data_IF_659335273311
#
_entry.id   IF_659335273311
#
_cell.length_a   1.000
_cell.length_b   1.000
_cell.length_c   1.000
_cell.angle_alpha   90.00
_cell.angle_beta   90.00
_cell.angle_gamma   90.00
#
_symmetry.space_group_name_H-M   'P 1'
#
loop_
_entity.id
_entity.type
_entity.pdbx_description
1 polymer ?
#
# COMPACT_ATOMS: atom_id res chain seq x y z
N UNK A 1 -7.05 11.80 25.99
CA UNK A 1 -6.05 12.36 24.99
C UNK A 1 -6.29 11.36 23.87
N UNK A 2 -6.56 11.64 22.86
CA UNK A 2 -6.21 10.77 21.77
C UNK A 2 -4.82 10.42 21.04
N UNK A 3 -5.09 9.00 21.30
CA UNK A 3 -3.41 8.39 20.63
C UNK A 3 -3.56 8.13 18.80
N UNK A 4 -1.83 8.19 18.77
CA UNK A 4 -2.03 7.38 17.34
C UNK A 4 -1.08 6.30 17.34
N UNK A 5 -2.13 5.73 16.48
CA UNK A 5 -1.50 4.36 16.50
C UNK A 5 -1.48 3.91 15.06
N UNK A 6 -0.50 2.80 14.47
CA UNK A 6 -0.06 2.53 12.85
C UNK A 6 -0.92 1.55 12.66
N UNK A 7 -1.77 0.76 11.56
CA UNK A 7 -2.75 -0.33 11.54
C UNK A 7 -1.17 -0.94 10.34
N UNK A 8 -1.31 -2.12 11.63
CA UNK A 8 -0.14 -3.50 10.94
C UNK A 8 -0.95 -4.23 10.19
N UNK A 9 -2.19 -4.54 10.85
CA UNK A 9 -2.86 -5.79 9.67
C UNK A 9 -4.30 -5.30 9.86
N UNK A 10 -5.22 -5.41 8.62
CA UNK A 10 -6.50 -5.10 8.24
C UNK A 10 -7.44 -6.77 8.50
N UNK A 11 -8.55 -6.87 9.45
CA UNK A 11 -9.04 -7.98 9.49
C UNK A 11 -10.33 -8.19 9.33
N UNK A 12 -11.21 -9.15 9.20
CA UNK A 12 -12.94 -8.55 8.78
C UNK A 12 -13.46 -7.74 9.67
N UNK A 13 -13.02 -8.25 10.77
CA UNK A 13 -14.49 -7.33 12.19
C UNK A 13 -13.24 -6.32 12.74
N UNK A 14 -11.88 -6.38 13.20
CA UNK A 14 -11.11 -5.04 13.72
C UNK A 14 -9.84 -4.86 12.49
N UNK A 15 -8.65 -4.16 13.16
CA UNK A 15 -7.78 -3.73 13.27
C UNK A 15 -6.68 -3.96 13.83
N UNK A 16 -5.75 -4.48 13.93
CA UNK A 16 -4.16 -4.92 14.63
C UNK A 16 -3.49 -3.39 14.07
N UNK A 17 -2.90 -2.82 15.35
CA UNK A 17 -2.10 -1.48 15.17
C UNK A 17 -1.63 -1.34 15.99
N UNK A 18 -0.72 -1.04 16.29
CA UNK A 18 1.19 -0.37 16.86
C UNK A 18 1.06 0.65 17.92
N UNK A 19 1.18 0.75 18.98
CA UNK A 19 1.49 1.98 19.51
C UNK A 19 2.55 1.82 20.23
N UNK A 20 3.54 2.79 19.70
CA UNK A 20 5.34 2.40 19.96
C UNK A 20 5.13 0.83 20.08
N UNK A 21 5.84 0.29 20.97
CA UNK A 21 6.13 -1.08 20.74
C UNK A 21 4.62 -1.64 21.29
N UNK A 22 3.72 -1.43 21.95
CA UNK A 22 2.32 -2.19 22.48
C UNK A 22 1.62 -2.49 20.73
N UNK A 23 1.19 -3.76 20.70
CA UNK A 23 0.25 -3.90 20.06
C UNK A 23 -1.06 -3.97 20.28
N UNK A 24 -1.72 -3.49 19.73
CA UNK A 24 -3.60 -3.31 20.21
C UNK A 24 -4.09 -4.19 19.23
N UNK A 25 -6.03 -3.74 19.47
CA UNK A 25 -6.66 -4.05 18.83
C UNK A 25 -7.75 -3.15 18.51
N UNK A 26 -8.63 -3.17 17.69
CA UNK A 26 -8.91 -1.69 17.57
C UNK A 26 -10.47 -1.95 16.60
N UNK A 27 -11.16 -1.29 16.63
CA UNK A 27 -12.67 -0.76 15.95
C UNK A 27 -13.07 -0.06 15.31
N UNK A 28 -13.56 0.07 14.23
CA UNK A 28 -14.19 1.82 13.69
C UNK A 28 -15.36 2.39 14.25
N UNK A 29 -15.00 3.19 15.05
CA UNK A 29 -16.79 4.09 15.11
C UNK A 29 -17.69 3.79 14.53
N UNK A 30 -19.05 2.82 14.51
CA UNK A 30 -20.15 3.28 13.61
C UNK A 30 -20.72 4.61 13.37
N UNK A 31 -20.27 5.25 14.16
CA UNK A 31 -21.55 7.19 14.40
C UNK A 31 -19.87 7.54 13.06
N UNK A 32 -18.70 7.37 13.25
CA UNK A 32 -17.59 7.51 12.49
C UNK A 32 -17.98 6.89 11.06
N UNK A 33 -18.27 5.82 11.04
CA UNK A 33 -18.62 5.22 9.78
C UNK A 33 -20.19 6.14 8.84
N UNK A 34 -21.26 6.62 9.55
CA UNK A 34 -22.02 7.34 9.38
C UNK A 34 -21.74 8.85 8.93
N UNK A 35 -20.91 9.18 9.61
CA UNK A 35 -20.98 10.78 9.38
C UNK A 35 -19.24 10.85 8.20
N UNK A 36 -18.79 9.98 7.38
CA UNK A 36 -18.03 9.43 6.67
C UNK A 36 -18.82 9.37 5.33
N UNK A 37 -19.54 8.70 5.65
CA UNK A 37 -20.67 7.80 4.03
C UNK A 37 -21.09 9.81 4.30
N UNK A 38 -21.76 10.74 5.08
CA UNK A 38 -23.03 11.31 4.24
C UNK A 38 -22.21 12.94 3.75
N UNK A 39 -20.22 13.01 4.58
CA UNK A 39 -20.05 13.98 4.29
C UNK A 39 -19.26 13.76 2.80
N UNK A 40 -20.22 14.23 2.24
CA UNK A 40 -20.06 14.15 0.49
C UNK A 40 -19.13 14.93 -0.58
N UNK A 41 -18.09 15.39 0.45
CA UNK A 41 -17.12 16.18 -0.09
C UNK A 41 -15.63 15.68 -0.29
N UNK A 42 -15.39 14.28 0.71
CA UNK A 42 -14.43 13.26 0.39
C UNK A 42 -14.75 12.14 0.38
N UNK A 43 -14.45 11.09 -0.25
CA UNK A 43 -14.35 9.45 0.03
C UNK A 43 -14.26 9.54 1.08
N UNK A 44 -15.02 8.26 1.68
CA UNK A 44 -14.57 7.47 2.78
C UNK A 44 -13.05 6.55 2.76
N UNK A 45 -12.22 6.94 4.21
CA UNK A 45 -11.18 6.22 3.97
C UNK A 45 -11.25 5.43 4.96
N UNK A 46 -11.47 4.34 4.47
CA UNK A 46 -11.13 3.01 5.38
C UNK A 46 -9.88 2.72 5.79
N UNK A 47 -9.40 2.50 7.16
CA UNK A 47 -8.38 2.34 7.32
C UNK A 47 -7.45 0.95 6.55
N UNK A 48 -6.08 1.46 6.21
CA UNK A 48 -5.31 -0.22 5.89
C UNK A 48 -4.02 0.36 6.64
N UNK A 49 -3.53 -1.03 6.24
CA UNK A 49 -2.05 -1.04 6.39
C UNK A 49 -1.60 0.12 6.10
N UNK A 50 -0.58 0.56 7.04
CA UNK A 50 0.31 1.66 6.98
C UNK A 50 -0.58 2.91 7.80
N UNK A 51 -1.47 3.09 7.35
CA UNK A 51 -2.54 3.97 7.77
C UNK A 51 -1.99 4.27 9.51
N UNK A 52 -2.03 5.64 9.84
CA UNK A 52 -1.71 6.58 11.23
C UNK A 52 -3.36 6.82 11.08
N UNK A 53 -3.98 5.76 12.46
CA UNK A 53 -4.95 6.40 12.78
C UNK A 53 -5.22 7.28 14.00
N UNK A 54 -6.13 8.36 14.46
CA UNK A 54 -6.20 8.60 15.81
C UNK A 54 -7.34 7.39 16.81
N UNK A 55 -6.93 7.39 18.14
CA UNK A 55 -7.41 6.27 18.75
C UNK A 55 -8.01 6.32 20.01
N UNK A 56 -8.91 6.12 20.97
CA UNK A 56 -9.50 6.28 22.21
C UNK A 56 -9.43 4.88 22.45
N UNK A 57 -8.13 4.55 23.56
CA UNK A 57 -7.55 3.26 24.16
C UNK A 57 -9.04 2.79 24.63
N UNK A 58 -8.78 1.68 24.55
CA UNK A 58 -10.03 0.81 25.55
C UNK A 58 -8.71 -0.31 26.54
N UNK A 59 -8.94 -0.09 27.88
CA UNK A 59 -7.90 -1.18 28.58
C UNK A 59 -8.67 -2.70 28.54
N UNK A 60 -9.68 -2.57 28.72
CA UNK A 60 -10.61 -4.22 28.73
C UNK A 60 -11.24 -4.66 27.29
N UNK A 61 -10.53 -4.06 26.33
CA UNK A 61 -11.27 -4.37 25.02
C UNK A 61 -10.06 -3.79 23.40
N UNK A 62 -11.41 -4.29 22.30
CA UNK A 62 -10.75 -3.38 21.80
C UNK A 62 -11.16 -1.73 21.45
N UNK A 63 -9.87 -1.22 21.16
CA UNK A 63 -9.90 0.08 21.16
C UNK A 63 -10.75 0.97 19.88
N UNK A 64 -10.87 2.59 19.83
CA UNK A 64 -12.09 3.16 18.94
C UNK A 64 -11.43 3.49 18.30
N UNK A 65 -10.93 3.24 16.93
CA UNK A 65 -10.72 4.28 15.88
C UNK A 65 -11.46 5.35 15.45
N UNK A 66 -10.82 6.63 15.69
CA UNK A 66 -11.83 7.73 15.47
C UNK A 66 -12.01 8.23 14.07
N UNK A 67 -10.57 8.86 13.15
CA UNK A 67 -9.95 8.98 11.79
C UNK A 67 -9.25 8.62 11.24
N UNK A 68 -8.35 8.50 10.14
CA UNK A 68 -7.53 7.89 9.41
C UNK A 68 -6.71 9.77 9.37
N UNK A 69 -5.50 9.56 10.01
CA UNK A 69 -4.88 10.70 9.05
C UNK A 69 -4.21 11.19 7.95
N UNK A 70 -4.05 12.00 7.91
CA UNK A 70 -3.40 11.93 5.78
C UNK A 70 -2.61 11.09 5.75
N UNK A 71 -2.31 10.60 4.49
CA UNK A 71 -1.47 9.94 3.71
C UNK A 71 -0.23 10.31 3.02
N UNK A 72 0.88 10.44 2.93
CA UNK A 72 1.92 10.66 2.11
C UNK A 72 1.96 9.93 1.21
N UNK A 73 1.98 8.57 0.99
CA UNK A 73 1.59 7.48 -0.27
C UNK A 73 0.27 6.71 0.04
N UNK A 74 -0.39 6.23 -0.99
CA UNK A 74 -1.25 5.20 -1.20
C UNK A 74 -1.42 4.13 -2.29
N UNK A 75 -1.38 3.28 -2.14
CA UNK A 75 -1.27 2.00 -3.16
C UNK A 75 -2.71 1.58 -3.52
N UNK A 76 -3.54 1.92 -4.29
CA UNK A 76 -4.94 1.88 -4.96
C UNK A 76 -5.16 0.26 -5.67
N UNK A 77 -6.33 -0.05 -5.31
CA UNK A 77 -6.39 -1.72 -6.08
C UNK A 77 -8.02 -1.16 -6.42
N UNK A 78 -7.81 -1.57 -8.55
CA UNK A 78 -9.17 -0.80 -8.70
C UNK A 78 -10.26 -2.32 -8.72
N UNK A 79 -11.35 -1.51 -7.93
CA UNK A 79 -12.45 -2.38 -7.87
C UNK A 79 -12.97 -2.76 -9.51
N UNK A 80 -12.96 -4.42 -9.50
CA UNK A 80 -13.50 -5.24 -10.90
C UNK A 80 -14.89 -4.75 -10.71
N UNK A 81 -15.61 -4.32 -9.73
CA UNK A 81 -16.75 -4.24 -9.53
C UNK A 81 -17.38 -3.05 -10.29
N UNK A 82 -18.00 -2.42 -11.40
CA UNK A 82 -18.47 -1.55 -11.41
C UNK A 82 -19.60 -0.45 -10.85
N UNK A 83 -19.20 0.63 -10.03
CA UNK A 83 -19.88 1.24 -9.07
C UNK A 83 -19.15 1.06 -7.88
N UNK A 84 -18.10 0.71 -7.67
CA UNK A 84 -17.62 0.29 -6.16
C UNK A 84 -16.57 1.28 -5.78
N UNK A 85 -16.08 1.83 -5.05
CA UNK A 85 -14.87 2.77 -5.09
C UNK A 85 -13.63 1.65 -5.11
N UNK A 86 -12.60 2.42 -5.41
CA UNK A 86 -10.88 1.69 -5.64
C UNK A 86 -10.98 1.54 -3.84
N UNK A 87 -10.04 0.28 -3.59
CA UNK A 87 -10.09 -0.04 -1.96
C UNK A 87 -7.86 0.13 -1.70
N UNK A 88 -7.96 1.15 -1.04
CA UNK A 88 -6.33 1.31 -0.29
C UNK A 88 -6.07 0.46 -0.24
N UNK A 89 -4.69 -0.70 -0.44
CA UNK A 89 -4.23 -1.65 -0.27
C UNK A 89 -2.77 -1.44 0.83
N UNK A 90 -2.34 -0.19 0.61
CA UNK A 90 -1.45 -0.20 1.69
C UNK A 90 -0.99 1.37 1.81
N UNK A 91 -0.99 2.45 3.14
CA UNK A 91 -0.54 3.95 2.83
C UNK A 91 0.95 4.10 3.73
N UNK A 92 1.03 4.69 3.32
CA UNK A 92 2.45 5.71 3.89
C UNK A 92 3.85 4.50 3.85
N UNK A 93 4.02 4.29 2.76
CA UNK A 93 5.35 3.57 2.46
C UNK A 93 6.50 4.55 1.68
N UNK A 94 8.00 4.17 2.07
CA UNK A 94 8.51 5.05 1.13
C UNK A 94 8.53 4.54 -0.23
N UNK A 95 8.37 3.04 -0.35
CA UNK A 95 9.21 2.27 -1.48
C UNK A 95 8.42 1.11 -1.83
N UNK A 96 8.01 0.93 -3.31
CA UNK A 96 7.63 -0.07 -3.82
C UNK A 96 8.26 -0.89 -4.37
N UNK A 97 8.42 -2.19 -4.27
CA UNK A 97 9.54 -2.87 -4.83
C UNK A 97 8.37 -4.04 -6.25
N UNK A 98 9.18 -3.53 -7.40
CA UNK A 98 8.04 -4.34 -8.51
C UNK A 98 8.84 -5.40 -8.67
N UNK A 99 8.76 -6.82 -8.50
CA UNK A 99 9.22 -7.63 -8.30
C UNK A 99 9.00 -8.54 -10.23
N UNK A 100 9.30 -8.40 -10.74
CA UNK A 100 9.33 -8.92 -11.93
C UNK A 100 10.28 -10.48 -12.02
N UNK A 101 10.16 -11.66 -12.54
CA UNK A 101 10.85 -13.01 -13.03
C UNK A 101 11.60 -12.87 -14.38
N UNK A 102 12.58 -13.08 -14.14
CA UNK A 102 13.76 -12.72 -15.50
C UNK A 102 13.48 -14.68 -16.32
N UNK A 103 12.28 -15.16 -17.06
CA UNK A 103 11.78 -15.95 -17.24
C UNK A 103 11.00 -15.96 -18.76
N UNK A 104 10.40 -16.74 -19.22
CA UNK A 104 9.48 -16.48 -20.55
C UNK A 104 8.18 -15.88 -20.01
N UNK A 105 8.20 -15.40 -18.90
CA UNK A 105 6.62 -14.18 -18.42
C UNK A 105 7.24 -12.71 -18.14
N UNK A 106 8.68 -12.09 -18.71
CA UNK A 106 8.86 -11.03 -18.24
C UNK A 106 8.74 -10.50 -19.70
N UNK A 107 7.86 -9.11 -19.50
CA UNK A 107 6.94 -8.58 -20.45
C UNK A 107 7.15 -6.87 -19.83
N UNK A 108 8.15 -6.35 -21.10
CA UNK A 108 8.27 -4.40 -20.88
C UNK A 108 7.33 -3.94 -20.25
N UNK A 109 6.20 -4.37 -21.41
CA UNK A 109 4.62 -3.43 -21.05
C UNK A 109 3.53 -3.71 -19.77
N UNK A 110 4.24 -5.07 -19.19
CA UNK A 110 3.99 -5.47 -17.35
C UNK A 110 4.71 -4.55 -17.00
N UNK A 111 6.17 -4.17 -16.63
CA UNK A 111 7.07 -3.00 -16.25
C UNK A 111 6.28 -1.70 -15.87
N UNK A 112 6.15 -1.16 -17.41
CA UNK A 112 5.47 -0.15 -17.92
C UNK A 112 4.52 0.47 -16.85
N UNK A 113 3.29 -0.69 -17.14
CA UNK A 113 1.99 -0.57 -16.46
C UNK A 113 2.32 -0.51 -14.44
N UNK A 114 3.31 -1.19 -13.97
CA UNK A 114 3.57 -1.52 -12.32
C UNK A 114 4.37 -0.08 -12.65
N UNK A 115 5.43 0.52 -13.09
CA UNK A 115 5.62 2.05 -12.87
C UNK A 115 4.91 3.02 -13.25
N UNK A 116 3.82 3.01 -13.80
CA UNK A 116 2.63 3.85 -14.12
C UNK A 116 1.84 3.72 -12.66
N UNK A 117 1.67 2.68 -12.19
CA UNK A 117 0.56 2.69 -10.64
C UNK A 117 1.60 3.17 -9.74
N UNK A 118 2.72 2.82 -9.83
CA UNK A 118 3.65 2.91 -8.64
C UNK A 118 3.79 4.58 -8.44
N UNK A 119 4.22 5.17 -9.63
CA UNK A 119 4.28 7.41 -9.78
C UNK A 119 3.16 7.40 -9.68
N UNK A 120 1.73 7.20 -9.36
CA UNK A 120 0.70 7.38 -9.05
C UNK A 120 0.28 7.28 -7.35
N UNK A 121 1.10 6.45 -6.99
CA UNK A 121 1.06 6.30 -5.29
C UNK A 121 1.57 6.99 -4.25
N UNK A 122 2.79 7.75 -4.87
CA UNK A 122 3.79 8.49 -4.12
C UNK A 122 4.73 7.68 -3.53
N UNK A 123 4.96 6.30 -3.78
CA UNK A 123 6.35 5.66 -3.39
C UNK A 123 7.47 5.73 -4.36
N UNK A 124 8.30 5.09 -4.45
CA UNK A 124 9.40 5.32 -4.81
C UNK A 124 9.52 3.78 -5.38
N UNK A 125 9.81 3.73 -6.82
CA UNK A 125 10.03 2.57 -7.33
C UNK A 125 11.04 1.85 -6.83
N UNK A 126 10.86 0.44 -6.91
CA UNK A 126 12.24 -0.01 -6.96
C UNK A 126 12.11 -1.18 -8.11
N UNK A 127 13.11 -2.10 -9.16
CA UNK A 127 12.62 -2.71 -9.79
C UNK A 127 13.60 -3.99 -9.33
N UNK A 128 12.98 -5.13 -8.77
CA UNK A 128 13.86 -6.46 -8.31
C UNK A 128 13.63 -7.50 -9.64
N UNK A 129 14.26 -8.23 -10.42
CA UNK A 129 14.99 -9.03 -11.42
C UNK A 129 14.98 -10.29 -10.36
N UNK A 130 14.11 -11.40 -10.14
CA UNK A 130 14.37 -12.64 -9.72
C UNK A 130 14.42 -13.83 -10.98
N UNK A 131 15.07 -14.71 -10.23
CA UNK A 131 15.76 -15.63 -10.81
C UNK A 131 16.60 -15.06 -11.88
N UNK A 132 17.53 -14.40 -11.67
CA UNK A 132 18.69 -14.09 -12.11
C UNK A 132 19.58 -15.09 -12.97
N UNK A 133 19.78 -15.98 -12.13
CA UNK A 133 20.69 -17.32 -12.65
C UNK A 133 19.86 -17.89 -13.92
N UNK A 134 18.86 -17.76 -14.09
CA UNK A 134 18.27 -18.48 -15.34
C UNK A 134 18.30 -17.50 -15.94
N UNK A 135 18.62 -16.59 -16.70
CA UNK A 135 19.23 -15.54 -17.88
C UNK A 135 20.60 -15.30 -17.91
N UNK A 136 21.56 -15.69 -18.21
CA UNK A 136 23.11 -14.94 -17.89
C UNK A 136 22.64 -13.96 -18.97
N UNK A 137 22.33 -14.13 -19.99
CA UNK A 137 22.37 -12.44 -21.06
C UNK A 137 21.41 -11.67 -20.70
N UNK A 138 21.67 -10.98 -20.00
CA UNK A 138 20.48 -9.84 -19.21
C UNK A 138 20.58 -8.42 -20.28
N UNK A 139 21.72 -8.13 -20.76
CA UNK A 139 22.35 -6.98 -21.19
C UNK A 139 21.09 -6.25 -21.86
N UNK A 140 20.39 -6.85 -23.08
CA UNK A 140 19.18 -5.80 -24.01
C UNK A 140 18.32 -5.49 -22.97
N UNK A 141 18.12 -6.73 -21.93
CA UNK A 141 16.59 -5.93 -20.62
C UNK A 141 17.48 -4.73 -19.99
N UNK A 142 18.00 -4.86 -19.49
CA UNK A 142 18.83 -3.95 -18.92
C UNK A 142 18.79 -2.49 -19.56
N UNK A 143 19.15 -2.72 -21.11
CA UNK A 143 19.30 -1.56 -21.59
C UNK A 143 17.89 -0.62 -22.11
N UNK A 144 16.70 -1.88 -22.14
CA UNK A 144 15.33 -1.67 -22.65
C UNK A 144 15.19 -1.27 -21.19
N UNK A 145 15.55 -1.64 -20.14
CA UNK A 145 15.00 -0.62 -18.38
C UNK A 145 15.36 0.80 -18.43
N UNK A 146 16.31 0.61 -18.95
CA UNK A 146 17.15 2.06 -18.39
C UNK A 146 16.97 2.85 -19.35
N UNK A 147 16.46 2.96 -20.82
CA UNK A 147 15.75 3.24 -21.84
C UNK A 147 14.39 4.14 -21.32
N UNK A 148 13.38 2.80 -20.49
CA UNK A 148 12.37 3.18 -19.91
C UNK A 148 12.40 4.12 -18.64
N UNK A 149 13.35 3.50 -18.11
CA UNK A 149 13.38 4.29 -16.72
C UNK A 149 14.70 4.54 -16.44
N UNK A 150 15.20 5.40 -16.26
CA UNK A 150 16.82 5.90 -16.24
C UNK A 150 16.97 6.04 -15.13
N UNK A 151 16.21 6.50 -13.91
CA UNK A 151 16.79 7.14 -12.92
C UNK A 151 16.14 5.81 -11.37
N UNK A 152 15.84 4.83 -12.16
CA UNK A 152 15.12 3.73 -11.48
C UNK A 152 16.03 2.79 -10.71
N UNK A 153 16.24 2.00 -9.82
CA UNK A 153 17.14 1.23 -8.76
C UNK A 153 17.24 -0.11 -9.57
N UNK A 154 17.34 -0.67 -10.11
CA UNK A 154 17.32 -2.00 -10.54
C UNK A 154 18.38 -3.27 -9.61
N UNK A 155 17.79 -4.34 -9.05
CA UNK A 155 18.76 -5.28 -8.76
C UNK A 155 18.01 -6.19 -8.81
N UNK A 156 19.49 -7.31 -9.01
CA UNK A 156 19.01 -8.74 -9.28
C UNK A 156 18.90 -9.27 -8.20
N UNK A 157 18.14 -10.71 -8.28
CA UNK A 157 17.84 -11.65 -6.83
C UNK A 157 17.56 -13.00 -7.61
N UNK A 158 18.76 -13.94 -6.94
CA UNK A 158 18.50 -15.38 -7.30
C UNK A 158 18.42 -16.03 -5.93
#
# INVERSE_FOLDING_TARGET
MNDTAIITAVHRDRYEMSLGTEILYGRLKKAAFYYMEKSASEPVRFPTVGDRVEIMQNTDGDSMILSVLERKSVFMRLNATQGLPDQAVAANFDYVFITMSLNKDFHMSKLERYLTVTGQSGGTPVILLTKADLMPEREDILAQIASLAPDIAVHFVS
#
